data_IF_824718011373
#
_entry.id   IF_824718011373
#
_cell.length_a   1.000
_cell.length_b   1.000
_cell.length_c   1.000
_cell.angle_alpha   90.00
_cell.angle_beta   90.00
_cell.angle_gamma   90.00
#
_symmetry.space_group_name_H-M   'P 1'
#
loop_
_entity.id
_entity.type
_entity.pdbx_description
1 polymer ?
#
# COMPACT_ATOMS: atom_id res chain seq x y z
N UNK A 1 -8.26 1.38 8.76
CA UNK A 1 -7.73 -0.20 9.39
C UNK A 1 -7.65 -1.04 8.15
N UNK A 2 -6.28 -1.56 8.11
CA UNK A 2 -6.02 -2.43 6.93
C UNK A 2 -6.54 -3.85 7.39
N UNK A 3 -7.14 -4.12 6.65
CA UNK A 3 -7.77 -5.67 6.49
C UNK A 3 -7.16 -6.99 6.41
N UNK A 4 -6.09 -7.14 5.57
CA UNK A 4 -5.13 -8.00 5.40
C UNK A 4 -4.04 -7.96 4.22
N UNK A 5 -2.87 -8.82 4.45
CA UNK A 5 -1.91 -8.43 3.57
C UNK A 5 -1.75 -9.46 1.95
N UNK A 6 -1.35 -9.15 0.96
CA UNK A 6 -1.34 -9.82 0.22
C UNK A 6 -0.18 -10.81 0.09
N UNK A 7 1.00 -10.78 0.64
CA UNK A 7 2.26 -11.64 1.31
C UNK A 7 2.31 -11.41 2.40
N UNK A 8 3.50 -12.56 2.45
CA UNK A 8 3.84 -12.79 3.64
C UNK A 8 5.11 -11.79 4.47
N UNK A 9 6.08 -11.15 3.30
CA UNK A 9 6.97 -10.34 3.31
C UNK A 9 6.55 -8.62 3.77
N UNK A 10 5.22 -8.51 3.42
CA UNK A 10 4.77 -7.19 3.67
C UNK A 10 3.91 -7.49 4.94
N UNK A 11 3.08 -8.53 5.11
CA UNK A 11 3.04 -8.67 6.31
C UNK A 11 4.14 -8.69 7.57
N UNK A 12 5.14 -8.98 7.38
CA UNK A 12 6.43 -9.39 8.50
C UNK A 12 6.73 -7.95 8.39
N UNK A 13 7.13 -7.18 7.27
CA UNK A 13 7.56 -5.44 7.73
C UNK A 13 6.54 -4.65 8.68
N UNK A 14 4.94 -5.09 8.29
CA UNK A 14 4.22 -4.22 8.69
C UNK A 14 4.44 -4.27 10.47
N UNK A 15 4.44 -6.14 10.69
CA UNK A 15 4.73 -6.16 12.09
C UNK A 15 5.81 -6.04 12.57
N UNK A 16 6.83 -5.23 12.19
CA UNK A 16 8.01 -4.57 12.68
C UNK A 16 9.20 -5.55 12.79
N UNK A 17 9.12 -6.54 11.73
CA UNK A 17 10.38 -7.44 11.47
C UNK A 17 11.07 -6.52 10.07
N UNK A 18 12.18 -6.73 10.30
CA UNK A 18 13.54 -6.44 9.29
C UNK A 18 13.19 -7.72 7.72
N UNK A 19 12.74 -6.64 6.41
CA UNK A 19 12.72 -7.25 5.14
C UNK A 19 13.44 -6.26 4.44
N UNK A 20 14.51 -7.42 4.52
CA UNK A 20 15.60 -7.00 3.65
C UNK A 20 15.71 -6.35 2.25
N UNK A 21 14.64 -6.94 1.77
CA UNK A 21 14.36 -5.75 0.55
C UNK A 21 13.99 -4.25 0.57
N UNK A 22 13.26 -4.53 2.00
CA UNK A 22 12.63 -2.75 1.71
C UNK A 22 13.58 -2.05 2.82
N UNK A 23 14.53 -2.25 3.18
CA UNK A 23 15.39 -1.58 4.21
C UNK A 23 16.00 -0.02 3.43
N UNK A 24 15.83 0.07 2.25
CA UNK A 24 16.46 1.05 1.53
C UNK A 24 15.20 1.99 1.54
N UNK A 25 14.27 1.80 2.07
CA UNK A 25 13.43 2.95 2.04
C UNK A 25 11.75 2.71 2.92
N UNK A 26 12.27 1.71 4.59
CA UNK A 26 11.70 1.16 5.22
C UNK A 26 10.97 2.50 5.44
N UNK A 27 11.37 3.58 5.90
CA UNK A 27 10.69 5.22 6.60
C UNK A 27 9.80 5.71 5.66
N UNK A 28 9.82 5.47 4.54
CA UNK A 28 8.91 5.80 3.72
C UNK A 28 7.64 4.68 3.58
N UNK A 29 8.07 3.91 3.74
CA UNK A 29 7.24 2.60 3.87
C UNK A 29 6.07 2.39 5.01
N UNK A 30 6.66 2.84 6.07
CA UNK A 30 6.07 2.63 7.05
C UNK A 30 5.15 4.21 6.94
N UNK A 31 5.91 4.91 6.52
CA UNK A 31 4.90 5.98 6.53
C UNK A 31 3.61 6.27 5.61
N UNK A 32 3.47 5.32 4.89
CA UNK A 32 2.53 4.72 3.98
C UNK A 32 1.56 3.79 4.56
N UNK A 33 2.15 2.74 5.03
CA UNK A 33 1.25 2.14 5.57
C UNK A 33 0.44 2.72 6.93
N UNK A 34 1.48 3.68 7.64
CA UNK A 34 0.48 4.48 8.64
C UNK A 34 -0.95 4.93 7.46
N UNK A 35 -0.33 5.81 6.75
CA UNK A 35 -1.69 6.77 5.99
C UNK A 35 -2.30 5.72 5.72
N UNK A 36 -2.30 4.77 4.95
CA UNK A 36 -3.47 3.95 4.45
C UNK A 36 -4.05 3.28 5.47
N UNK A 37 -3.35 2.65 7.15
CA UNK A 37 -4.44 1.95 8.24
C UNK A 37 -5.48 3.18 8.64
N UNK A 38 -4.60 4.61 8.53
CA UNK A 38 -5.68 5.44 9.31
C UNK A 38 -7.17 6.04 7.84
N UNK A 39 -6.80 5.80 7.18
CA UNK A 39 -7.77 5.98 5.66
C UNK A 39 -9.21 5.12 6.08
N UNK A 40 -10.29 6.28 5.88
CA UNK A 40 -11.37 5.59 6.11
C UNK A 40 -12.20 5.70 5.04
N UNK A 41 -11.42 5.79 3.67
CA UNK A 41 -12.31 6.08 2.61
C UNK A 41 -10.96 5.73 1.44
N UNK A 42 -11.36 5.42 0.24
CA UNK A 42 -10.29 5.87 -0.85
C UNK A 42 -10.20 7.46 -1.00
N UNK A 43 -11.25 8.42 -0.80
CA UNK A 43 -11.01 9.82 -0.69
C UNK A 43 -9.79 10.08 0.18
N UNK A 44 -10.23 9.97 1.12
CA UNK A 44 -8.83 10.03 2.29
C UNK A 44 -7.46 9.78 1.41
N UNK A 45 -7.44 8.88 1.05
CA UNK A 45 -6.06 8.72 0.10
C UNK A 45 -6.14 9.75 -0.95
N UNK A 46 -6.91 9.88 -1.60
CA UNK A 46 -6.71 10.72 -2.51
C UNK A 46 -6.37 12.74 -2.49
N UNK A 47 -7.02 12.69 -1.52
CA UNK A 47 -6.94 14.22 -0.84
C UNK A 47 -5.82 14.58 -0.46
N UNK A 48 -4.69 13.42 -0.21
CA UNK A 48 -3.38 13.75 -0.20
C UNK A 48 -2.33 13.56 -1.45
N UNK A 49 -1.66 14.64 -2.10
CA UNK A 49 -1.25 14.51 -3.30
C UNK A 49 0.29 13.55 -3.29
N UNK A 50 0.61 13.80 -2.25
CA UNK A 50 1.74 13.10 -2.20
C UNK A 50 1.68 11.97 -2.46
N UNK A 51 0.19 10.86 -1.86
CA UNK A 51 0.08 9.45 -2.18
C UNK A 51 0.06 9.14 -3.78
N UNK A 52 -0.19 10.35 -4.56
CA UNK A 52 -0.37 10.07 -5.87
C UNK A 52 -1.47 8.48 -6.23
N UNK A 53 -2.39 8.25 -5.85
CA UNK A 53 -3.77 7.38 -5.53
C UNK A 53 -3.72 7.25 -7.30
N UNK A 54 -3.44 5.76 -7.89
CA UNK A 54 -3.60 5.13 -8.94
C UNK A 54 -4.14 3.83 -8.87
N UNK A 55 -5.48 3.93 -9.96
CA UNK A 55 -6.61 2.66 -9.94
C UNK A 55 -5.30 2.04 -11.32
N UNK A 56 -5.41 0.81 -10.65
CA UNK A 56 -4.76 -0.17 -11.50
C UNK A 56 -5.29 -0.80 -12.52
N UNK A 57 -4.52 -1.36 -13.28
CA UNK A 57 -5.43 -1.58 -15.02
C UNK A 57 -4.58 -3.21 -15.04
N UNK A 58 -4.94 -3.86 -16.16
CA UNK A 58 -4.31 -5.23 -16.17
C UNK A 58 -4.46 -6.76 -15.73
N UNK A 59 -3.45 -7.00 -15.13
CA UNK A 59 -3.46 -8.33 -13.98
C UNK A 59 -3.90 -7.44 -12.82
N UNK A 60 -3.69 -6.30 -12.53
CA UNK A 60 -4.29 -5.61 -11.40
C UNK A 60 -5.20 -4.87 -11.34
N UNK A 61 -6.35 -5.40 -12.56
CA UNK A 61 -7.91 -4.30 -12.22
C UNK A 61 -7.85 -4.63 -10.84
N UNK A 62 -8.98 -3.59 -10.37
CA UNK A 62 -9.94 -3.86 -9.67
C UNK A 62 -8.38 -2.98 -8.14
N UNK A 63 -7.39 -3.24 -8.31
CA UNK A 63 -6.61 -2.47 -7.12
C UNK A 63 -6.25 -1.37 -7.45
N UNK A 64 -5.55 -0.60 -6.49
CA UNK A 64 -5.06 0.89 -6.31
C UNK A 64 -3.48 0.94 -5.70
N UNK A 65 -2.89 1.83 -5.79
CA UNK A 65 -1.88 1.70 -5.29
C UNK A 65 -1.49 3.38 -4.92
N UNK A 66 -0.17 3.70 -3.66
CA UNK A 66 -0.11 4.70 -3.24
C UNK A 66 1.35 4.92 -3.49
N UNK A 67 1.78 5.60 -3.95
CA UNK A 67 3.63 5.95 -3.67
C UNK A 67 4.42 5.99 -2.87
N UNK A 68 5.31 4.95 -2.55
CA UNK A 68 6.14 4.98 -1.34
C UNK A 68 7.12 5.49 -2.59
N UNK A 69 8.35 5.62 -3.39
CA UNK A 69 8.88 6.62 -3.92
C UNK A 69 9.41 5.48 -5.50
N UNK A 70 10.30 6.60 -6.09
CA UNK A 70 10.36 6.25 -7.48
C UNK A 70 10.05 4.90 -8.54
N UNK A 71 10.79 3.85 -7.41
CA UNK A 71 10.26 2.37 -7.61
C UNK A 71 9.17 1.38 -7.28
N UNK A 72 9.03 1.84 -6.40
CA UNK A 72 7.81 1.13 -5.15
C UNK A 72 6.84 1.82 -4.93
N UNK A 73 5.54 0.90 -5.04
CA UNK A 73 4.41 1.25 -4.97
C UNK A 73 3.76 0.20 -3.52
N UNK A 74 2.60 1.12 -2.85
CA UNK A 74 2.04 0.39 -1.98
C UNK A 74 0.54 0.02 -2.60
N UNK A 75 0.24 -1.46 -3.04
CA UNK A 75 -0.45 -2.29 -3.51
C UNK A 75 -1.87 -2.44 -2.93
N UNK A 76 -2.85 -2.41 -3.49
CA UNK A 76 -4.19 -2.86 -1.93
C UNK A 76 -5.44 -3.03 -2.76
N UNK A 77 -6.08 -3.62 -2.34
CA UNK A 77 -7.99 -3.46 -2.60
C UNK A 77 -8.72 -2.81 -1.80
N UNK A 78 -9.91 -1.80 -2.00
CA UNK A 78 -10.72 -1.55 -1.10
C UNK A 78 -12.17 -1.99 -1.94
N UNK A 79 -12.90 -3.15 -1.33
CA UNK A 79 -13.96 -3.24 -2.10
C UNK A 79 -15.19 -2.41 -1.01
N UNK A 80 -15.88 -2.42 -1.91
CA UNK A 80 -17.45 -1.70 -1.36
C UNK A 80 -17.84 -2.15 0.09
N UNK A 81 -17.89 -1.25 0.74
CA UNK A 81 -18.71 -2.09 2.48
C UNK A 81 -17.40 -2.17 3.47
N UNK A 82 -16.10 -2.38 3.12
CA UNK A 82 -15.10 -3.19 3.44
C UNK A 82 -14.37 -1.85 4.59
N UNK A 83 -13.98 -2.30 6.26
CA UNK A 83 -13.85 -0.79 6.84
C UNK A 83 -12.54 -0.63 6.34
N UNK A 84 -11.24 -1.28 5.53
CA UNK A 84 -10.47 -0.77 5.22
C UNK A 84 -9.82 -1.36 4.07
N UNK A 85 -8.34 -0.88 3.12
CA UNK A 85 -7.67 -1.72 2.37
C UNK A 85 -7.19 -2.96 2.83
N UNK A 86 -7.27 -3.85 1.77
CA UNK A 86 -7.47 -5.48 1.68
C UNK A 86 -5.73 -5.53 1.02
N UNK A 87 -5.64 -6.89 0.90
CA UNK A 87 -4.66 -7.44 -0.24
C UNK A 87 -3.29 -6.32 0.04
N UNK A 88 -3.08 -5.50 1.11
CA UNK A 88 -1.80 -5.03 1.26
C UNK A 88 -0.67 -5.32 0.78
N UNK A 89 0.10 -4.70 -0.56
CA UNK A 89 1.47 -5.25 -1.05
C UNK A 89 2.05 -4.13 -1.09
N UNK A 90 3.62 -4.58 -0.79
CA UNK A 90 4.51 -3.58 -1.18
C UNK A 90 5.49 -4.25 -2.30
N UNK A 91 5.09 -3.61 -3.77
CA UNK A 91 5.60 -4.01 -4.70
C UNK A 91 6.62 -3.11 -5.57
N UNK A 92 7.04 -3.98 -6.23
CA UNK A 92 8.22 -3.50 -7.26
C UNK A 92 7.73 -2.83 -8.59
N UNK A 93 7.63 -1.55 -8.92
CA UNK A 93 6.44 -1.50 -9.86
C UNK A 93 7.08 -0.92 -11.00
N UNK A 94 9.02 -0.55 -10.99
CA UNK A 94 9.55 -0.14 -12.14
C UNK A 94 9.24 -1.45 -12.71
N UNK A 95 8.80 -1.25 -14.22
CA UNK A 95 9.06 -2.06 -15.28
C UNK A 95 10.35 -1.44 -16.32
#
# INVERSE_FOLDING_TARGET
MIVSYRDKRTRRFANGETVQAFQGFARQAYKRLEILDAATSLEDLRALPSNRLQALGGDRSGQYSIRINAQWRMCFEWKEGEPGPGDVEIADYHK
#
